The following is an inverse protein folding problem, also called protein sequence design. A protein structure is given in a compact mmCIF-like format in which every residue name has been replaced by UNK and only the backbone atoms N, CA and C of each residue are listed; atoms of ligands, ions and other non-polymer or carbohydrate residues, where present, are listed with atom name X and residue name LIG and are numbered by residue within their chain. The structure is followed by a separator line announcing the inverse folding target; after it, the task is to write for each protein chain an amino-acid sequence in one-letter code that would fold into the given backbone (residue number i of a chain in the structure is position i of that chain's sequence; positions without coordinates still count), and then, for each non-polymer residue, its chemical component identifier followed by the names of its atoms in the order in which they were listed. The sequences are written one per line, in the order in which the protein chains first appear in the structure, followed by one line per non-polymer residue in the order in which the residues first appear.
data_IF_097522789031
#
_entry.id   IF_097522789031
#
_cell.length_a   1.000
_cell.length_b   1.000
_cell.length_c   1.000
_cell.angle_alpha   90.00
_cell.angle_beta   90.00
_cell.angle_gamma   90.00
#
_symmetry.space_group_name_H-M   'P 1'
#
loop_
_entity.id
_entity.type
_entity.pdbx_description
1 polymer ?
#
# COMPACT_ATOMS: atom_id res chain seq x y z
N UNK A 1 -19.80 -37.68 26.22
CA UNK A 1 -20.61 -37.86 24.87
C UNK A 1 -21.20 -36.14 24.07
N UNK A 2 -21.98 -35.56 24.69
CA UNK A 2 -22.93 -35.14 24.73
C UNK A 2 -22.51 -33.85 24.54
N UNK A 3 -21.71 -33.29 25.14
CA UNK A 3 -20.06 -31.97 24.95
C UNK A 3 -19.56 -31.82 23.81
N UNK A 4 -19.50 -33.23 22.97
CA UNK A 4 -18.28 -33.18 21.92
C UNK A 4 -18.84 -32.96 20.83
N UNK A 5 -20.38 -33.73 20.65
CA UNK A 5 -21.14 -33.18 19.89
C UNK A 5 -21.50 -32.01 19.38
N UNK A 6 -21.81 -31.67 20.61
CA UNK A 6 -22.46 -29.34 20.62
C UNK A 6 -20.91 -29.15 19.86
N UNK A 7 -19.78 -29.50 20.66
CA UNK A 7 -18.44 -28.55 20.38
C UNK A 7 -18.35 -29.09 18.54
N UNK A 8 -18.54 -30.23 18.32
CA UNK A 8 -18.38 -30.51 16.91
C UNK A 8 -19.12 -29.69 15.85
N UNK A 9 -20.34 -29.80 16.17
CA UNK A 9 -21.51 -28.64 15.60
C UNK A 9 -20.86 -27.58 15.47
N UNK A 10 -20.69 -26.95 16.33
CA UNK A 10 -20.32 -25.23 16.74
C UNK A 10 -18.67 -24.91 15.43
N UNK A 11 -18.10 -25.69 15.09
CA UNK A 11 -17.07 -25.90 14.36
C UNK A 11 -17.33 -25.66 13.27
N UNK A 12 -18.56 -27.13 12.62
CA UNK A 12 -18.94 -27.21 11.26
C UNK A 12 -19.82 -25.78 11.30
N UNK A 13 -20.87 -25.29 11.82
CA UNK A 13 -21.40 -23.89 11.58
C UNK A 13 -20.49 -22.54 11.63
N UNK A 14 -19.44 -22.52 12.48
CA UNK A 14 -18.25 -21.40 12.20
C UNK A 14 -17.86 -21.32 11.00
N UNK A 15 -17.34 -22.50 10.10
CA UNK A 15 -16.59 -23.00 8.72
C UNK A 15 -17.72 -22.64 8.08
N UNK A 16 -19.17 -22.91 7.95
CA UNK A 16 -20.01 -22.63 6.96
C UNK A 16 -20.33 -21.42 7.31
N UNK A 17 -20.26 -20.59 8.50
CA UNK A 17 -20.66 -18.99 7.95
C UNK A 17 -19.60 -18.05 7.56
N UNK A 18 -18.21 -18.38 8.08
CA UNK A 18 -16.98 -18.36 7.34
C UNK A 18 -17.03 -18.21 6.09
N UNK A 19 -17.67 -19.38 5.57
CA UNK A 19 -17.12 -19.50 3.73
C UNK A 19 -18.45 -18.66 3.15
N UNK A 20 -20.16 -18.69 3.97
CA UNK A 20 -20.94 -17.72 2.73
C UNK A 20 -20.76 -16.42 3.62
N UNK A 21 -19.82 -15.91 4.17
CA UNK A 21 -19.62 -13.95 4.55
C UNK A 21 -17.99 -14.32 3.45
N UNK A 22 -17.29 -14.73 3.30
CA UNK A 22 -16.35 -14.96 2.47
C UNK A 22 -16.95 -15.11 0.81
N UNK A 23 -17.50 -15.28 0.41
CA UNK A 23 -18.35 -15.96 -0.56
C UNK A 23 -19.05 -15.00 -0.99
N UNK A 24 -19.89 -14.03 -0.02
CA UNK A 24 -20.77 -12.61 -0.35
C UNK A 24 -19.40 -12.15 -0.44
N UNK A 25 -18.42 -11.65 0.13
CA UNK A 25 -17.53 -10.47 0.08
C UNK A 25 -16.85 -10.62 -1.46
N UNK A 26 -16.28 -11.93 -2.34
CA UNK A 26 -16.18 -12.33 -3.17
C UNK A 26 -16.99 -11.58 -4.34
N UNK A 27 -18.41 -12.04 -4.59
CA UNK A 27 -19.54 -11.62 -4.99
C UNK A 27 -19.62 -10.34 -5.29
N UNK A 28 -19.35 -9.63 -4.00
CA UNK A 28 -19.24 -7.65 -4.23
C UNK A 28 -18.43 -7.36 -4.67
N UNK A 29 -17.43 -7.99 -4.66
CA UNK A 29 -15.89 -7.57 -5.07
C UNK A 29 -16.15 -7.45 -6.97
N UNK A 30 -16.64 -8.72 -7.08
CA UNK A 30 -16.64 -9.27 -8.49
C UNK A 30 -17.74 -8.33 -9.49
N UNK A 31 -18.55 -8.33 -8.67
CA UNK A 31 -20.04 -6.98 -9.10
C UNK A 31 -19.47 -5.54 -9.10
N UNK A 32 -18.17 -4.94 -8.22
CA UNK A 32 -18.01 -3.66 -8.69
C UNK A 32 -17.66 -3.29 -9.65
N UNK A 33 -18.73 -1.86 -10.54
CA UNK A 33 -18.31 -1.59 -11.59
C UNK A 33 -17.25 -0.69 -10.98
N UNK A 34 -15.99 -1.16 -11.92
CA UNK A 34 -14.83 -0.15 -12.50
C UNK A 34 -14.93 0.42 -14.05
N UNK A 35 -15.02 1.64 -14.12
CA UNK A 35 -14.49 2.33 -15.20
C UNK A 35 -13.49 1.62 -16.27
N UNK A 36 -14.15 0.48 -17.37
CA UNK A 36 -13.22 -0.06 -17.58
C UNK A 36 -12.76 0.40 -19.41
N UNK A 37 -13.08 1.61 -19.48
CA UNK A 37 -13.00 2.69 -20.73
C UNK A 37 -11.67 3.25 -20.92
N UNK A 38 -10.88 3.48 -19.18
CA UNK A 38 -9.87 4.29 -18.81
C UNK A 38 -9.02 2.91 -18.75
N UNK A 39 -7.18 3.60 -19.28
CA UNK A 39 -6.12 2.58 -19.13
C UNK A 39 -5.41 2.47 -17.66
N UNK A 40 -6.25 3.44 -16.71
CA UNK A 40 -5.02 3.86 -15.37
C UNK A 40 -6.28 3.05 -14.77
N UNK A 41 -7.54 2.20 -14.56
CA UNK A 41 -7.98 1.74 -14.04
C UNK A 41 -7.61 -0.15 -14.33
N UNK A 42 -7.42 -0.16 -14.85
CA UNK A 42 -6.57 -1.86 -15.03
C UNK A 42 -5.94 -1.85 -14.02
N UNK A 43 -4.75 -1.33 -13.48
CA UNK A 43 -4.00 -2.22 -12.25
C UNK A 43 -4.94 -2.47 -10.80
N UNK A 44 -6.04 -1.53 -11.24
CA UNK A 44 -7.18 -1.74 -9.85
C UNK A 44 -7.56 -2.87 -10.60
N UNK A 45 -8.51 -3.29 -11.38
CA UNK A 45 -9.56 -4.14 -11.80
C UNK A 45 -8.52 -5.05 -12.06
N UNK A 46 -7.12 -5.52 -12.09
CA UNK A 46 -6.32 -6.86 -12.12
C UNK A 46 -6.26 -6.73 -10.31
N UNK A 47 -5.79 -6.09 -9.36
CA UNK A 47 -6.00 -6.46 -7.98
C UNK A 47 -7.45 -6.65 -7.37
N UNK A 48 -8.68 -5.96 -7.93
CA UNK A 48 -10.19 -6.46 -8.13
C UNK A 48 -10.17 -8.20 -7.91
N UNK A 49 -9.61 -8.76 -9.46
CA UNK A 49 -9.73 -9.95 -9.74
C UNK A 49 -8.82 -10.99 -9.25
N UNK A 50 -7.52 -10.13 -8.32
CA UNK A 50 -6.82 -11.06 -7.22
C UNK A 50 -7.18 -11.28 -6.11
N UNK A 51 -8.51 -10.02 -5.51
CA UNK A 51 -9.04 -10.37 -4.13
C UNK A 51 -9.99 -11.39 -4.53
N UNK A 52 -10.80 -11.86 -5.27
CA UNK A 52 -11.97 -12.45 -5.91
C UNK A 52 -11.35 -13.74 -5.89
N UNK A 53 -10.38 -13.87 -6.67
CA UNK A 53 -9.73 -15.65 -6.09
C UNK A 53 -9.77 -15.55 -4.85
N UNK A 54 -9.13 -14.36 -4.00
CA UNK A 54 -8.01 -15.25 -2.50
C UNK A 54 -9.73 -15.79 -1.53
N UNK A 55 -10.50 -14.68 -1.92
CA UNK A 55 -11.88 -14.69 -0.73
C UNK A 55 -12.62 -15.79 -1.38
N UNK A 56 -12.77 -16.58 -3.08
CA UNK A 56 -13.30 -17.50 -3.55
C UNK A 56 -12.51 -18.61 -2.93
N UNK A 57 -11.29 -18.75 -2.99
CA UNK A 57 -10.22 -19.71 -2.25
C UNK A 57 -10.69 -19.79 -0.51
N UNK A 58 -10.72 -19.19 0.01
CA UNK A 58 -10.92 -18.99 1.35
C UNK A 58 -12.44 -19.65 1.25
N UNK A 59 -13.45 -19.18 0.80
CA UNK A 59 -14.58 -19.45 0.81
C UNK A 59 -14.30 -21.58 0.69
N UNK A 60 -14.31 -21.78 -0.51
CA UNK A 60 -13.72 -22.95 -1.33
C UNK A 60 -13.18 -24.15 -0.02
N UNK A 61 -12.25 -23.34 0.60
CA UNK A 61 -11.31 -24.56 2.02
C UNK A 61 -12.30 -24.26 3.06
N UNK A 62 -12.92 -23.33 3.70
CA UNK A 62 -13.75 -23.16 4.58
C UNK A 62 -15.01 -24.36 4.06
N UNK A 63 -15.61 -24.23 3.12
CA UNK A 63 -16.57 -25.28 2.72
C UNK A 63 -15.86 -26.88 2.71
N UNK A 64 -14.93 -27.11 2.50
CA UNK A 64 -14.13 -28.58 2.63
C UNK A 64 -14.10 -28.85 4.10
N UNK A 65 -13.57 -27.90 4.76
CA UNK A 65 -13.20 -28.19 6.14
C UNK A 65 -14.69 -28.53 6.92
N UNK A 66 -15.55 -27.85 6.51
CA UNK A 66 -17.27 -28.03 7.17
C UNK A 66 -17.43 -29.27 6.83
N UNK A 67 -17.26 -29.73 5.43
CA UNK A 67 -17.96 -30.94 4.83
C UNK A 67 -17.17 -32.01 5.26
N UNK A 68 -15.79 -31.84 6.10
CA UNK A 68 -14.97 -32.95 6.10
C UNK A 68 -15.35 -33.97 7.36
N UNK A 69 -15.51 -35.63 7.75
CA UNK A 69 -15.91 -36.47 9.32
C UNK A 69 -14.88 -35.83 9.90
N UNK A 70 -15.53 -35.22 10.90
CA UNK A 70 -14.58 -34.75 12.80
C UNK A 70 -13.81 -36.16 12.65
N UNK A 71 -13.45 -37.15 12.03
CA UNK A 71 -12.22 -38.60 12.57
C UNK A 71 -11.05 -38.07 11.55
N UNK A 72 -11.20 -36.74 10.77
CA UNK A 72 -9.95 -36.43 9.66
C UNK A 72 -8.78 -36.05 10.81
N UNK A 73 -7.90 -36.88 10.50
CA UNK A 73 -6.34 -36.57 11.04
C UNK A 73 -6.01 -34.89 11.13
N UNK A 74 -5.89 -34.67 12.38
CA UNK A 74 -5.47 -33.41 12.47
C UNK A 74 -4.49 -33.45 11.99
N UNK A 75 -3.35 -33.58 11.05
CA UNK A 75 -2.25 -33.33 10.52
C UNK A 75 -2.77 -32.91 9.16
N UNK A 76 -3.53 -33.59 8.54
CA UNK A 76 -4.26 -33.27 7.35
C UNK A 76 -4.75 -31.48 7.19
N UNK A 77 -5.76 -31.47 8.10
CA UNK A 77 -6.38 -30.27 8.54
C UNK A 77 -4.77 -29.36 9.05
N UNK A 78 -3.62 -29.55 9.30
CA UNK A 78 -2.77 -29.03 9.28
C UNK A 78 -2.35 -28.66 7.83
N UNK A 79 -2.12 -29.51 7.01
CA UNK A 79 -1.60 -29.48 5.48
C UNK A 79 -2.44 -28.55 4.79
N UNK A 80 -3.74 -29.28 5.05
CA UNK A 80 -4.67 -27.86 4.35
C UNK A 80 -4.53 -26.29 4.68
N UNK A 81 -4.46 -25.98 5.97
CA UNK A 81 -3.88 -24.90 6.49
C UNK A 81 -2.90 -24.33 5.98
N UNK A 82 -1.82 -24.80 5.86
CA UNK A 82 -0.27 -24.55 5.26
C UNK A 82 -0.46 -24.42 3.85
N UNK A 83 -1.36 -24.91 2.86
CA UNK A 83 -1.76 -24.50 1.24
C UNK A 83 -2.37 -23.26 0.91
N UNK A 84 -3.06 -23.47 2.27
CA UNK A 84 -4.11 -22.40 1.86
C UNK A 84 -3.56 -20.82 2.50
N UNK A 85 -2.34 -20.55 3.57
CA UNK A 85 -1.96 -19.75 3.69
C UNK A 85 -0.81 -19.36 2.98
N UNK A 86 0.03 -20.16 2.40
CA UNK A 86 0.78 -19.84 1.01
C UNK A 86 -0.47 -19.62 -0.01
N UNK A 87 -1.44 -19.53 -0.61
CA UNK A 87 -2.13 -19.05 -1.98
C UNK A 87 -2.34 -17.97 -1.12
N UNK A 88 -3.28 -17.55 -0.36
CA UNK A 88 -2.97 -16.74 0.54
C UNK A 88 -1.96 -15.05 0.55
N UNK A 89 -0.90 -15.62 1.00
CA UNK A 89 0.19 -14.77 1.37
C UNK A 89 0.34 -14.15 -0.17
N UNK A 90 0.08 -15.34 -1.04
CA UNK A 90 0.74 -14.89 -2.68
C UNK A 90 0.02 -13.28 -3.31
N UNK A 91 -1.52 -14.38 -3.35
CA UNK A 91 -2.49 -13.35 -3.25
C UNK A 91 -2.96 -11.65 -2.48
N UNK A 92 -2.61 -11.89 -1.26
CA UNK A 92 -2.68 -10.06 -0.22
C UNK A 92 -1.47 -9.97 -0.70
N UNK A 93 -0.41 -10.43 -0.81
CA UNK A 93 1.04 -9.49 -1.19
C UNK A 93 1.10 -8.91 -2.44
N UNK A 94 0.32 -9.84 -3.27
CA UNK A 94 0.28 -9.28 -4.95
C UNK A 94 -0.36 -8.12 -4.77
N UNK A 95 -1.92 -8.35 -4.25
CA UNK A 95 -2.57 -7.01 -3.91
C UNK A 95 -1.87 -5.56 -3.26
N UNK A 96 -1.51 -6.17 -2.20
CA UNK A 96 -1.01 -4.42 -1.90
C UNK A 96 0.28 -4.34 -2.54
N UNK A 97 1.18 -4.70 -3.34
CA UNK A 97 2.10 -4.57 -4.28
C UNK A 97 1.35 -3.75 -5.18
N UNK A 98 0.40 -4.18 -6.16
CA UNK A 98 -0.46 -3.38 -6.99
C UNK A 98 -1.08 -2.34 -6.72
N UNK A 99 -1.42 -1.86 -5.38
CA UNK A 99 -1.86 -0.95 -4.92
C UNK A 99 -0.78 -0.02 -4.79
N UNK A 100 0.65 -0.41 -4.54
CA UNK A 100 1.86 0.99 -4.53
C UNK A 100 2.24 1.12 -5.74
N UNK A 101 2.45 -0.12 -6.52
CA UNK A 101 3.14 0.28 -7.88
C UNK A 101 1.93 -1.50 -8.88
N UNK A 102 1.77 -1.41 -9.54
CA UNK A 102 1.15 -2.09 -10.23
C UNK A 102 2.06 -2.96 -11.46
N UNK A 103 3.21 -2.15 -11.63
CA UNK A 103 4.31 -2.68 -12.55
C UNK A 103 5.58 -3.49 -11.48
N UNK A 104 5.13 -3.33 -10.82
CA UNK A 104 6.74 -4.64 -9.72
C UNK A 104 5.51 -5.88 -9.75
N UNK A 105 4.31 -6.34 -9.89
CA UNK A 105 3.63 -7.45 -9.91
C UNK A 105 3.56 -7.98 -11.43
N UNK A 106 4.83 -8.36 -11.83
CA UNK A 106 4.94 -9.70 -13.49
C UNK A 106 4.04 -10.72 -12.97
N UNK A 107 3.55 -11.43 -14.20
CA UNK A 107 2.85 -12.65 -14.40
C UNK A 107 3.54 -13.58 -14.01
N UNK A 108 5.12 -13.38 -14.28
CA UNK A 108 6.23 -14.23 -14.73
C UNK A 108 6.34 -14.63 -12.80
N UNK A 109 6.19 -13.75 -12.33
CA UNK A 109 6.66 -14.21 -10.78
C UNK A 109 5.35 -14.80 -9.98
N UNK A 110 4.32 -14.27 -10.52
CA UNK A 110 3.24 -14.89 -9.82
C UNK A 110 3.44 -16.36 -10.47
N UNK A 111 3.12 -17.12 -11.75
CA UNK A 111 3.11 -18.11 -11.78
C UNK A 111 4.67 -18.84 -11.33
N UNK A 112 5.77 -18.35 -10.78
CA UNK A 112 6.96 -18.85 -9.97
C UNK A 112 6.34 -19.35 -8.69
N UNK A 113 5.80 -18.95 -7.97
CA UNK A 113 5.21 -18.86 -6.54
C UNK A 113 4.04 -19.80 -7.12
N UNK A 114 3.04 -19.67 -7.69
CA UNK A 114 1.92 -21.16 -7.75
C UNK A 114 2.79 -21.66 -8.13
N UNK A 115 3.64 -22.12 -9.00
CA UNK A 115 4.24 -23.98 -9.23
C UNK A 115 5.24 -23.63 -7.97
N UNK A 116 5.59 -23.22 -7.44
CA UNK A 116 6.36 -23.47 -5.72
C UNK A 116 4.73 -23.97 -5.00
N UNK A 117 3.94 -23.16 -4.77
CA UNK A 117 3.05 -23.63 -3.60
C UNK A 117 2.14 -25.02 -4.60
N UNK A 118 2.58 -25.72 -5.89
CA UNK A 118 1.48 -26.31 -6.26
C UNK A 118 2.52 -27.41 -6.25
N UNK A 119 4.18 -27.65 -6.08
CA UNK A 119 5.00 -28.47 -5.78
C UNK A 119 5.08 -29.01 -4.42
N UNK A 120 5.14 -27.72 -3.19
CA UNK A 120 4.24 -28.50 -2.25
C UNK A 120 2.82 -29.28 -1.84
N UNK A 121 1.99 -28.49 -2.42
CA UNK A 121 1.10 -29.30 -2.41
C UNK A 121 1.45 -30.88 -2.82
N UNK A 122 1.95 -30.88 -3.62
CA UNK A 122 2.18 -32.23 -4.88
C UNK A 122 2.98 -33.03 -3.65
N UNK A 123 4.01 -32.47 -2.92
CA UNK A 123 5.03 -33.19 -2.39
C UNK A 123 3.99 -33.93 -1.07
N UNK A 124 2.87 -32.99 -0.57
CA UNK A 124 2.35 -33.36 0.65
C UNK A 124 1.40 -34.52 0.35
N UNK A 125 0.56 -34.49 -0.68
CA UNK A 125 -0.06 -35.59 -1.42
C UNK A 125 0.85 -36.81 -1.20
N UNK A 126 1.69 -36.60 -2.15
CA UNK A 126 2.78 -37.69 -2.54
C UNK A 126 3.33 -38.39 -1.09
N UNK A 127 3.77 -37.59 -0.45
CA UNK A 127 4.15 -37.90 1.30
C UNK A 127 3.24 -38.80 1.65
N UNK A 128 1.83 -38.10 1.94
CA UNK A 128 0.65 -38.89 2.34
C UNK A 128 0.36 -40.69 1.50
N UNK A 129 0.44 -40.61 0.43
CA UNK A 129 0.09 -42.17 -0.04
C UNK A 129 1.49 -42.83 -0.20
N UNK A 130 2.51 -42.38 0.84
CA UNK A 130 3.59 -43.43 0.59
C UNK A 130 3.54 -43.76 2.34
N UNK A 131 3.13 -42.73 3.35
CA UNK A 131 3.54 -43.58 4.73
C UNK A 131 3.61 -42.18 5.59
N UNK A 132 3.26 -42.31 6.91
CA UNK A 132 3.28 -41.24 8.02
C UNK A 132 4.60 -40.48 7.85
N UNK A 133 5.62 -41.08 8.18
CA UNK A 133 6.94 -40.35 8.07
C UNK A 133 7.29 -39.55 6.79
N UNK A 134 7.15 -39.83 6.07
CA UNK A 134 7.10 -38.78 4.33
C UNK A 134 6.15 -37.77 4.39
N UNK A 135 4.94 -37.78 4.75
CA UNK A 135 3.82 -37.03 5.15
C UNK A 135 4.47 -36.56 5.79
N UNK A 136 4.61 -36.62 7.20
CA UNK A 136 5.50 -35.48 8.26
C UNK A 136 6.47 -34.70 7.56
N UNK A 137 7.61 -35.46 6.78
CA UNK A 137 8.56 -34.98 6.36
C UNK A 137 8.28 -33.67 5.55
N UNK A 138 7.39 -33.98 4.77
CA UNK A 138 6.53 -33.31 3.26
C UNK A 138 5.78 -31.85 3.76
N UNK A 139 5.48 -32.06 5.08
CA UNK A 139 4.48 -30.87 5.78
C UNK A 139 5.56 -30.25 6.38
N UNK A 140 6.67 -31.01 6.90
CA UNK A 140 7.80 -29.65 7.70
C UNK A 140 8.60 -29.22 6.55
N UNK A 141 9.08 -30.06 5.35
CA UNK A 141 9.62 -28.88 3.90
C UNK A 141 8.61 -28.06 3.58
N UNK A 142 7.22 -28.32 3.58
CA UNK A 142 6.26 -27.31 3.19
C UNK A 142 6.31 -25.79 4.18
N UNK A 143 6.12 -26.41 5.55
CA UNK A 143 6.39 -25.54 6.67
C UNK A 143 7.99 -24.82 6.52
N UNK A 144 8.57 -24.96 5.61
CA UNK A 144 9.94 -24.31 6.00
C UNK A 144 9.88 -23.20 4.47
N UNK A 145 9.30 -23.86 3.39
CA UNK A 145 8.85 -22.94 2.07
C UNK A 145 7.85 -22.00 2.46
N UNK A 146 6.74 -21.79 3.15
CA UNK A 146 5.92 -21.60 3.59
C UNK A 146 6.83 -19.57 4.32
N UNK A 147 7.55 -20.17 5.49
CA UNK A 147 8.62 -19.69 6.06
C UNK A 147 9.05 -18.34 5.28
N UNK A 148 10.43 -19.43 4.07
CA UNK A 148 10.89 -18.38 3.24
C UNK A 148 9.73 -17.71 2.32
N UNK A 149 8.94 -17.82 1.98
CA UNK A 149 7.80 -17.31 1.43
C UNK A 149 7.25 -15.98 1.79
N UNK A 150 6.96 -15.86 3.69
CA UNK A 150 6.20 -14.83 4.22
C UNK A 150 7.50 -13.59 4.17
N UNK A 151 9.21 -14.55 4.50
CA UNK A 151 10.19 -13.82 4.05
C UNK A 151 10.05 -13.09 3.39
N UNK A 152 10.29 -13.49 2.31
CA UNK A 152 10.29 -12.87 0.71
C UNK A 152 9.59 -12.25 0.63
N UNK A 153 8.19 -12.47 0.62
CA UNK A 153 7.39 -11.20 0.42
C UNK A 153 7.15 -10.17 0.98
N UNK A 154 7.67 -10.39 2.52
CA UNK A 154 7.64 -9.20 3.68
C UNK A 154 8.80 -8.46 2.89
N UNK A 155 10.28 -8.67 2.78
CA UNK A 155 11.31 -7.90 1.78
C UNK A 155 10.59 -7.32 0.62
N UNK A 156 9.84 -8.16 0.00
CA UNK A 156 9.43 -7.62 -1.54
C UNK A 156 8.37 -6.04 -1.10
N UNK A 157 7.31 -6.39 -0.43
CA UNK A 157 6.72 -5.79 -0.37
C UNK A 157 7.12 -4.43 0.63
N UNK A 158 7.85 -4.13 1.42
CA UNK A 158 8.67 -3.23 2.06
C UNK A 158 9.53 -2.44 1.14
N UNK A 159 10.32 -2.88 0.26
CA UNK A 159 11.01 -2.72 -0.21
C UNK A 159 10.67 -1.77 -1.87
N UNK A 160 9.13 -2.35 -2.57
CA UNK A 160 8.57 -1.55 -3.22
C UNK A 160 8.08 -0.53 -2.74
N UNK A 161 7.32 -0.69 -1.32
CA UNK A 161 7.06 0.37 -0.32
C UNK A 161 7.66 1.86 -0.42
N UNK A 162 9.02 1.60 0.45
CA UNK A 162 9.76 2.50 0.32
C UNK A 162 10.45 3.59 -0.86
N UNK A 163 10.51 2.73 -2.16
CA UNK A 163 10.83 2.94 -3.31
C UNK A 163 9.53 4.31 -3.41
N UNK A 164 8.17 3.46 -3.68
CA UNK A 164 7.46 4.51 -4.23
C UNK A 164 6.65 5.74 -3.06
N UNK A 165 7.07 5.35 -1.81
CA UNK A 165 7.10 6.31 -0.80
C UNK A 165 7.94 7.86 -1.27
N UNK A 166 9.63 7.29 -1.31
CA UNK A 166 10.62 8.17 -1.82
C UNK A 166 10.53 8.70 -3.05
N UNK A 167 9.56 8.02 -4.00
CA UNK A 167 9.13 8.58 -5.19
C UNK A 167 7.72 9.94 -5.52
N UNK A 168 7.26 9.34 -4.54
CA UNK A 168 5.95 10.57 -3.99
C UNK A 168 6.13 11.35 -3.74
N UNK A 169 6.99 11.27 -2.59
CA UNK A 169 7.84 12.72 -1.95
C UNK A 169 8.71 13.49 -2.35
N UNK A 170 9.15 13.11 -3.71
CA UNK A 170 9.90 14.01 -4.48
C UNK A 170 9.58 14.44 -5.39
N UNK A 171 8.30 13.51 -6.38
CA UNK A 171 7.62 14.23 -6.78
C UNK A 171 6.67 15.04 -7.19
N UNK A 172 5.88 14.81 -5.54
CA UNK A 172 4.46 16.08 -4.86
C UNK A 172 5.05 16.82 -3.93
N UNK A 173 4.23 17.62 -3.79
CA UNK A 173 4.12 18.73 -3.03
C UNK A 173 4.14 18.43 -1.03
N UNK A 174 2.91 17.72 -1.87
CA UNK A 174 1.93 17.43 -0.27
C UNK A 174 2.66 15.89 0.38
N UNK A 175 2.65 16.17 1.42
CA UNK A 175 2.45 14.18 2.52
C UNK A 175 1.55 13.30 1.75
N UNK A 176 1.58 13.15 0.59
CA UNK A 176 0.91 11.88 0.03
C UNK A 176 1.47 10.32 0.71
N UNK A 177 2.62 10.29 1.46
CA UNK A 177 2.89 9.23 1.93
C UNK A 177 2.16 8.70 3.28
N UNK A 178 0.96 9.94 3.58
CA UNK A 178 0.16 9.12 4.93
C UNK A 178 -0.59 8.71 4.36
N UNK A 179 -1.14 9.00 2.73
CA UNK A 179 -2.05 8.10 1.90
C UNK A 179 -1.45 6.86 1.77
N UNK A 180 -0.63 6.13 1.46
CA UNK A 180 0.10 4.94 1.37
C UNK A 180 0.12 4.15 3.41
N UNK A 181 0.40 4.91 4.24
CA UNK A 181 0.24 3.98 5.43
C UNK A 181 -1.09 2.98 5.71
N UNK A 182 -2.31 3.27 5.12
CA UNK A 182 -3.17 2.12 5.09
C UNK A 182 -2.84 0.91 4.72
N UNK A 183 -2.25 1.09 3.04
CA UNK A 183 -1.46 -0.04 2.77
C UNK A 183 -0.04 -0.81 3.23
N UNK A 184 0.44 0.05 4.36
CA UNK A 184 1.28 -0.39 5.19
C UNK A 184 0.95 -1.55 6.13
N UNK A 185 -0.35 -1.01 6.65
CA UNK A 185 -1.06 -1.61 8.10
C UNK A 185 -1.44 -2.64 7.64
N UNK A 186 -2.60 -2.86 6.20
CA UNK A 186 -3.18 -4.04 5.60
C UNK A 186 -2.39 -5.32 5.23
N UNK A 187 -1.30 -4.90 5.07
CA UNK A 187 0.19 -5.49 4.44
C UNK A 187 0.66 -6.09 5.77
N UNK A 188 0.74 -5.60 6.90
CA UNK A 188 1.19 -5.97 8.47
C UNK A 188 0.29 -6.96 8.86
N UNK A 189 -1.08 -6.47 9.13
CA UNK A 189 -2.21 -7.41 9.62
C UNK A 189 -1.86 -8.11 8.75
N UNK A 190 -2.16 -8.61 7.32
CA UNK A 190 -2.21 -9.94 6.59
C UNK A 190 -1.00 -10.54 6.84
N UNK A 191 -0.06 -9.95 7.23
CA UNK A 191 1.43 -10.64 7.35
C UNK A 191 1.11 -11.81 9.31
N UNK A 192 0.08 -10.35 10.02
CA UNK A 192 -0.06 -11.40 11.05
C UNK A 192 -0.88 -12.48 11.13
N UNK A 193 -2.10 -12.78 10.54
CA UNK A 193 -2.91 -13.98 9.58
C UNK A 193 -1.82 -14.80 9.32
N UNK A 194 -1.06 -14.56 8.68
CA UNK A 194 -0.27 -15.01 7.81
C UNK A 194 0.63 -16.26 8.73
N UNK A 195 1.02 -15.30 9.97
CA UNK A 195 2.13 -15.65 10.98
C UNK A 195 1.12 -16.91 12.34
N UNK A 196 -0.24 -16.15 12.03
CA UNK A 196 -1.12 -17.25 13.20
C UNK A 196 -1.22 -18.40 12.49
N UNK A 197 -1.73 -18.31 10.82
CA UNK A 197 -1.48 -20.16 10.49
C UNK A 197 -0.44 -20.45 10.39
N UNK A 198 0.63 -19.99 10.70
CA UNK A 198 1.89 -20.89 11.04
C UNK A 198 1.82 -21.40 12.22
N UNK A 199 1.62 -20.70 13.40
CA UNK A 199 1.04 -21.30 14.56
C UNK A 199 0.44 -22.53 14.54
N UNK A 200 -0.81 -22.02 14.23
CA UNK A 200 -1.81 -23.42 14.04
C UNK A 200 -0.50 -24.69 13.32
N UNK A 201 -0.28 -24.45 12.58
CA UNK A 201 0.64 -25.53 11.73
C UNK A 201 1.47 -26.26 12.53
N UNK A 202 2.34 -25.34 13.59
CA UNK A 202 3.30 -25.76 14.42
C UNK A 202 2.83 -26.46 15.69
N UNK A 203 1.48 -25.79 16.01
CA UNK A 203 1.68 -25.62 17.43
C UNK A 203 0.52 -27.05 17.64
N UNK A 204 0.19 -27.90 18.38
CA UNK A 204 -0.85 -29.00 18.71
C UNK A 204 -2.35 -27.78 19.62
N UNK A 205 -2.58 -27.56 18.46
CA UNK A 205 -3.99 -26.15 18.97
C UNK A 205 -5.20 -27.54 18.55
N UNK A 206 -6.21 -27.36 19.67
CA UNK A 206 -7.73 -27.77 19.76
C UNK A 206 -8.66 -27.08 19.18
N UNK A 207 -9.70 -27.58 18.60
CA UNK A 207 -11.00 -27.24 18.11
C UNK A 207 -11.57 -25.99 18.74
N UNK A 208 -11.05 -25.72 19.29
CA UNK A 208 -11.75 -24.44 20.40
C UNK A 208 -10.60 -23.04 19.39
N UNK A 209 -10.01 -23.18 19.79
CA UNK A 209 -8.51 -22.37 19.12
C UNK A 209 -8.72 -22.14 17.96
N UNK A 210 -9.10 -23.24 16.52
CA UNK A 210 -9.18 -23.21 15.49
C UNK A 210 -10.23 -22.59 15.34
N UNK A 211 -11.76 -22.37 15.86
CA UNK A 211 -13.10 -21.79 15.99
C UNK A 211 -12.37 -20.50 16.35
N UNK A 212 -11.49 -19.92 17.23
CA UNK A 212 -11.17 -18.64 17.38
C UNK A 212 -10.62 -17.81 16.37
N UNK A 213 -9.84 -18.84 15.87
CA UNK A 213 -8.68 -18.11 14.36
C UNK A 213 -10.03 -18.22 13.21
N UNK A 214 -10.59 -19.02 12.78
CA UNK A 214 -11.84 -18.70 12.38
C UNK A 214 -12.60 -17.42 11.96
N UNK A 215 -12.95 -17.38 13.34
CA UNK A 215 -13.63 -15.95 13.40
C UNK A 215 -13.19 -14.70 13.51
N UNK A 216 -11.49 -14.79 13.79
CA UNK A 216 -10.61 -13.78 13.96
C UNK A 216 -9.98 -13.41 12.33
N UNK A 217 -10.30 -14.66 11.60
CA UNK A 217 -9.66 -14.01 10.07
C UNK A 217 -10.74 -13.90 9.33
N UNK A 218 -11.92 -14.39 9.51
CA UNK A 218 -13.36 -14.17 8.38
C UNK A 218 -13.60 -12.77 8.60
N UNK A 219 -13.31 -11.83 10.15
CA UNK A 219 -13.61 -10.49 10.46
C UNK A 219 -12.58 -9.52 9.87
N UNK A 220 -11.32 -10.06 10.19
CA UNK A 220 -10.40 -9.83 9.47
C UNK A 220 -10.54 -9.38 7.49
N UNK A 221 -11.16 -10.43 7.19
CA UNK A 221 -11.11 -10.54 5.29
C UNK A 221 -12.64 -9.08 5.03
N UNK A 222 -13.48 -9.27 6.27
CA UNK A 222 -14.87 -8.48 6.09
C UNK A 222 -14.01 -6.95 5.85
N UNK A 223 -13.28 -6.87 7.64
CA UNK A 223 -12.55 -4.93 6.90
C UNK A 223 -12.23 -5.28 6.30
N UNK A 224 -10.79 -6.15 5.14
CA UNK A 224 -10.15 -5.67 4.11
C UNK A 224 -11.10 -5.20 3.27
N UNK A 225 -12.23 -6.04 2.76
CA UNK A 225 -13.37 -6.20 1.89
C UNK A 225 -13.96 -4.78 1.60
N UNK A 226 -14.05 -3.84 2.87
CA UNK A 226 -14.81 -3.26 3.06
C UNK A 226 -13.72 -1.84 2.57
N UNK A 227 -12.39 -1.97 3.19
CA UNK A 227 -11.55 -1.17 2.89
C UNK A 227 -11.12 -0.98 1.45
N UNK A 228 -11.41 -2.34 0.94
CA UNK A 228 -10.66 -2.16 -0.48
C UNK A 228 -11.99 -1.23 -1.62
N UNK A 229 -13.12 -1.54 -0.84
CA UNK A 229 -14.02 -0.88 -1.96
C UNK A 229 -14.26 1.03 -1.41
N UNK A 230 -13.93 1.68 -0.37
CA UNK A 230 -13.52 2.73 0.37
C UNK A 230 -12.13 3.32 -0.64
N UNK A 231 -11.06 2.45 -0.72
CA UNK A 231 -10.11 3.28 -1.62
C UNK A 231 -10.37 3.53 -2.86
N UNK A 232 -11.40 3.37 -3.90
CA UNK A 232 -11.58 3.53 -5.13
C UNK A 232 -11.71 5.06 -5.21
N UNK A 233 -11.95 5.65 -3.96
CA UNK A 233 -12.07 7.14 -4.05
C UNK A 233 -10.45 7.74 -3.97
N UNK A 234 -9.50 7.16 -3.52
CA UNK A 234 -8.21 7.11 -3.14
C UNK A 234 -7.48 7.20 -4.44
N UNK A 235 -7.63 5.74 -5.01
CA UNK A 235 -6.96 5.38 -6.42
C UNK A 235 -6.68 5.84 -7.84
N UNK A 236 -8.11 6.94 -7.91
CA UNK A 236 -7.98 7.82 -9.24
C UNK A 236 -6.38 8.76 -8.76
N UNK A 237 -6.73 9.17 -7.90
CA UNK A 237 -4.87 9.99 -7.19
C UNK A 237 -3.76 9.33 -7.48
N UNK A 238 -3.42 7.82 -6.75
CA UNK A 238 -2.31 7.30 -6.77
C UNK A 238 -2.09 6.82 -8.74
N UNK A 239 -3.14 6.33 -8.40
CA UNK A 239 -3.15 5.98 -10.04
C UNK A 239 -2.57 7.17 -11.30
N UNK A 240 -2.89 8.14 -11.16
CA UNK A 240 -2.39 9.43 -12.06
C UNK A 240 -1.08 9.39 -11.40
N UNK A 241 -0.46 9.45 -10.65
CA UNK A 241 0.82 9.98 -10.11
C UNK A 241 1.86 8.43 -10.77
N UNK A 242 1.01 7.39 -10.85
CA UNK A 242 2.04 5.94 -11.06
C UNK A 242 2.34 6.12 -12.98
N UNK A 243 0.91 6.47 -12.88
CA UNK A 243 1.19 6.50 -15.10
C UNK A 243 1.81 7.55 -15.33
N UNK A 244 1.85 8.71 -14.90
CA UNK A 244 2.68 9.87 -15.09
C UNK A 244 3.98 9.53 -15.02
N UNK A 245 4.69 8.82 -14.34
CA UNK A 245 5.81 8.11 -14.16
C UNK A 245 6.26 7.03 -15.44
N UNK A 246 5.16 6.31 -15.51
CA UNK A 246 5.47 5.69 -16.66
C UNK A 246 5.85 6.26 -17.68
N UNK A 247 5.02 7.54 -18.40
CA UNK A 247 5.37 8.18 -19.60
C UNK A 247 6.52 9.06 -19.36
N UNK A 248 6.94 9.60 -18.31
CA UNK A 248 8.19 9.88 -18.36
C UNK A 248 9.50 9.37 -18.63
N UNK A 249 9.58 7.77 -17.86
CA UNK A 249 10.60 6.70 -18.16
C UNK A 249 10.81 5.74 -18.98
N UNK A 250 9.05 5.74 -20.21
CA UNK A 250 9.21 5.58 -21.12
C UNK A 250 9.77 6.16 -22.55
N UNK A 251 10.00 7.55 -22.41
CA UNK A 251 11.48 8.12 -23.73
C UNK A 251 12.44 7.66 -23.37
N UNK A 252 13.12 6.73 -23.39
CA UNK A 252 14.61 6.44 -23.45
C UNK A 252 15.34 8.16 -23.77
N UNK A 253 15.13 8.75 -24.18
CA UNK A 253 15.75 9.73 -24.46
C UNK A 253 17.19 9.06 -24.20
N UNK A 254 17.51 8.55 -25.10
CA UNK A 254 19.17 8.64 -24.77
C UNK A 254 19.56 9.77 -24.57
N UNK A 255 20.87 9.77 -24.14
CA UNK A 255 21.38 11.32 -23.82
C UNK A 255 22.20 11.42 -25.54
N UNK A 256 21.38 12.09 -26.19
CA UNK A 256 21.99 12.71 -27.12
C UNK A 256 22.32 13.85 -26.27
N UNK A 257 23.66 13.78 -26.67
CA UNK A 257 24.60 14.81 -26.26
C UNK A 257 23.81 16.23 -26.78
N UNK A 258 23.00 16.65 -26.02
CA UNK A 258 22.44 17.85 -26.21
C UNK A 258 23.82 18.93 -26.21
N UNK A 259 24.18 19.45 -27.43
CA UNK A 259 25.37 20.45 -26.77
C UNK A 259 25.04 21.17 -25.85
N UNK A 260 26.11 21.11 -25.47
CA UNK A 260 25.62 22.03 -23.40
C UNK A 260 25.07 23.12 -23.75
N UNK A 261 24.09 23.89 -23.41
CA UNK A 261 23.93 25.01 -23.86
C UNK A 261 24.58 26.06 -23.64
N UNK A 262 24.88 27.10 -24.20
CA UNK A 262 26.07 28.23 -23.97
C UNK A 262 26.04 28.86 -22.91
N UNK A 263 27.19 28.89 -22.17
CA UNK A 263 27.38 29.46 -21.03
C UNK A 263 26.54 30.94 -20.28
N UNK A 264 26.26 31.63 -21.61
CA UNK A 264 24.70 32.86 -21.67
C UNK A 264 23.76 32.41 -21.98
N UNK A 265 23.42 30.94 -22.18
CA UNK A 265 21.89 30.62 -22.70
C UNK A 265 21.14 29.87 -21.11
N UNK A 266 22.25 29.58 -20.37
CA UNK A 266 21.67 28.88 -18.93
C UNK A 266 21.52 30.15 -18.38
N UNK A 267 22.41 31.41 -18.76
CA UNK A 267 22.47 32.18 -17.09
C UNK A 267 20.71 33.06 -17.59
N UNK A 268 20.32 33.02 -18.98
CA UNK A 268 18.92 34.11 -19.34
C UNK A 268 18.06 33.07 -18.80
N UNK A 269 18.14 31.56 -19.10
CA UNK A 269 16.71 31.05 -18.33
C UNK A 269 17.01 30.46 -16.65
N UNK A 270 18.26 30.92 -16.30
CA UNK A 270 18.26 31.05 -14.85
C UNK A 270 17.47 32.45 -14.34
N UNK A 271 18.02 33.65 -14.71
CA UNK A 271 17.10 34.73 -14.65
C UNK A 271 15.45 35.03 -14.95
N UNK A 272 15.09 34.18 -16.35
CA UNK A 272 13.87 34.03 -16.28
C UNK A 272 13.13 33.33 -15.51
N UNK A 273 13.81 31.98 -14.71
CA UNK A 273 12.87 31.29 -13.93
C UNK A 273 12.94 32.05 -12.60
N UNK A 274 13.51 32.68 -11.86
CA UNK A 274 14.13 33.46 -10.92
C UNK A 274 12.61 34.16 -11.07
N UNK A 275 12.87 35.41 -12.36
CA UNK A 275 11.68 36.50 -12.41
C UNK A 275 10.26 35.64 -12.71
N UNK A 276 9.94 34.12 -12.69
CA UNK A 276 9.02 34.02 -13.04
C UNK A 276 8.26 33.12 -11.75
N UNK A 277 9.39 32.20 -10.70
CA UNK A 277 8.92 32.26 -9.24
C UNK A 277 9.04 33.67 -8.35
N UNK A 278 9.58 34.66 -8.22
CA UNK A 278 9.13 35.77 -8.26
C UNK A 278 7.78 36.30 -7.93
N UNK A 279 7.08 35.65 -9.05
CA UNK A 279 5.94 36.38 -9.58
C UNK A 279 4.69 35.60 -9.45
N UNK A 280 5.36 34.19 -8.99
CA UNK A 280 4.60 32.93 -8.90
C UNK A 280 3.98 33.15 -6.92
N UNK A 281 5.16 33.57 -6.21
CA UNK A 281 5.37 33.90 -4.80
C UNK A 281 4.62 35.23 -4.71
N UNK A 282 4.43 36.43 -5.78
CA UNK A 282 4.02 37.52 -5.31
C UNK A 282 2.47 37.27 -5.47
N UNK A 283 1.50 36.18 -5.88
CA UNK A 283 0.70 35.81 -6.41
C UNK A 283 -0.30 35.02 -5.17
N UNK A 284 0.43 34.37 -4.61
CA UNK A 284 0.78 33.53 -3.33
C UNK A 284 0.28 32.17 -3.76
N UNK A 285 0.50 31.76 -5.09
CA UNK A 285 0.47 30.10 -5.56
C UNK A 285 1.11 29.26 -4.50
N UNK A 286 2.19 29.53 -4.09
CA UNK A 286 2.34 28.22 -2.91
C UNK A 286 1.57 27.97 -1.89
N UNK A 287 0.28 28.38 -1.63
CA UNK A 287 -0.80 27.58 -1.01
C UNK A 287 -1.50 27.34 -1.66
N UNK A 288 -1.41 27.07 -3.30
CA UNK A 288 -2.48 26.24 -3.43
C UNK A 288 -2.44 24.92 -3.65
N UNK A 289 -3.15 24.05 -3.06
CA UNK A 289 -3.11 22.03 -3.09
C UNK A 289 -3.77 21.95 -4.88
N UNK A 290 -3.16 20.77 -4.68
CA UNK A 290 -3.29 19.40 -6.14
C UNK A 290 -2.74 20.05 -6.87
N UNK A 291 -1.04 20.70 -7.21
CA UNK A 291 -0.61 21.05 -8.43
C UNK A 291 0.96 19.73 -8.47
N UNK A 292 0.88 18.75 -9.23
CA UNK A 292 2.04 18.48 -9.33
C UNK A 292 3.55 19.07 -9.39
N UNK A 293 4.44 19.16 -9.39
CA UNK A 293 5.63 19.86 -9.68
C UNK A 293 5.92 20.53 -11.35
N UNK A 294 5.30 18.79 -12.32
CA UNK A 294 5.32 19.16 -13.34
C UNK A 294 4.05 20.08 -14.02
N UNK A 295 2.88 20.56 -13.23
CA UNK A 295 2.10 21.23 -13.52
C UNK A 295 2.67 22.73 -13.04
N UNK A 296 3.75 22.65 -12.30
CA UNK A 296 4.09 24.08 -11.75
C UNK A 296 4.58 24.54 -12.54
N UNK A 297 6.17 23.36 -12.90
CA UNK A 297 6.66 24.08 -14.04
C UNK A 297 6.17 24.27 -15.41
N UNK A 298 5.47 23.31 -16.00
CA UNK A 298 5.00 23.31 -17.11
C UNK A 298 4.14 25.35 -17.15
N UNK A 299 2.88 25.16 -16.29
CA UNK A 299 2.39 26.73 -15.71
C UNK A 299 3.51 28.40 -15.57
N UNK A 300 5.23 28.10 -15.46
CA UNK A 300 5.81 28.42 -15.30
C UNK A 300 6.92 29.24 -16.68
N UNK A 301 6.32 27.66 -17.52
CA UNK A 301 6.88 27.96 -18.51
C UNK A 301 8.34 27.09 -19.00
N UNK A 302 8.85 26.18 -17.93
CA UNK A 302 9.59 25.24 -17.66
C UNK A 302 9.81 24.59 -18.27
N UNK A 303 10.68 23.28 -18.46
CA UNK A 303 10.67 21.75 -18.05
C UNK A 303 10.60 21.16 -17.22
N UNK A 304 10.70 20.56 -16.24
CA UNK A 304 10.54 19.65 -14.90
C UNK A 304 12.18 19.58 -15.18
N UNK A 305 13.34 19.18 -15.67
CA UNK A 305 14.35 18.48 -15.79
C UNK A 305 14.98 20.14 -15.30
N UNK A 306 15.14 20.94 -15.95
CA UNK A 306 15.19 22.41 -15.87
C UNK A 306 14.88 23.39 -14.37
N UNK A 307 13.83 22.88 -14.07
CA UNK A 307 13.02 23.09 -12.53
C UNK A 307 14.06 22.43 -11.85
N UNK A 308 13.97 21.20 -11.88
CA UNK A 308 14.60 20.52 -10.94
C UNK A 308 16.02 20.87 -10.73
N UNK A 309 16.57 21.37 -11.63
CA UNK A 309 18.23 21.58 -11.80
C UNK A 309 18.11 22.93 -11.36
N UNK A 310 17.36 23.63 -11.65
CA UNK A 310 17.46 25.18 -10.73
C UNK A 310 17.59 25.30 -9.18
N UNK A 311 16.47 24.16 -9.13
CA UNK A 311 16.48 24.36 -6.71
C UNK A 311 17.49 23.48 -6.68
N UNK A 312 18.21 22.93 -7.08
CA UNK A 312 19.33 21.78 -6.81
C UNK A 312 20.45 23.10 -6.72
N UNK A 313 20.69 23.20 -8.01
CA UNK A 313 22.03 23.93 -8.50
C UNK A 313 21.80 25.21 -7.79
N UNK A 314 21.25 26.05 -8.08
CA UNK A 314 20.94 27.38 -7.83
C UNK A 314 20.78 27.87 -6.41
N UNK A 315 19.49 27.34 -5.86
CA UNK A 315 19.05 27.55 -4.76
C UNK A 315 19.59 26.71 -3.43
N UNK A 316 19.79 25.84 -3.71
CA UNK A 316 20.66 24.55 -3.23
C UNK A 316 19.97 23.67 -2.42
N UNK A 317 18.58 23.48 -2.68
CA UNK A 317 17.35 23.18 -2.12
C UNK A 317 16.54 22.37 -2.81
N UNK A 318 15.34 21.63 -2.51
CA UNK A 318 14.13 21.37 -3.33
C UNK A 318 13.14 22.10 -3.57
N UNK A 319 12.56 22.59 -4.35
CA UNK A 319 11.13 23.09 -4.74
C UNK A 319 10.30 22.78 -3.46
N UNK A 320 10.03 21.67 -3.05
CA UNK A 320 9.25 21.06 -1.79
C UNK A 320 9.77 21.81 -0.70
N UNK A 321 11.20 21.81 -0.43
CA UNK A 321 11.65 22.60 0.91
C UNK A 321 10.87 23.92 1.00
N UNK A 322 12.03 24.37 -0.40
CA UNK A 322 11.20 26.09 -0.50
C UNK A 322 9.73 26.37 -0.28
N UNK A 323 8.94 25.88 -1.00
CA UNK A 323 7.40 26.22 -0.78
C UNK A 323 7.14 25.53 0.61
N UNK A 324 7.44 24.97 1.32
CA UNK A 324 7.47 24.18 2.25
C UNK A 324 7.25 25.57 3.59
N UNK A 325 8.76 26.06 3.40
CA UNK A 325 9.26 27.11 3.83
C UNK A 325 8.41 28.59 3.67
N UNK A 326 8.42 28.97 2.70
CA UNK A 326 7.26 30.21 2.41
C UNK A 326 5.75 29.85 3.23
N UNK A 327 5.06 28.88 3.16
CA UNK A 327 3.96 28.25 3.84
C UNK A 327 4.21 28.52 5.03
N UNK A 328 4.94 28.22 5.83
CA UNK A 328 4.91 28.21 7.09
C UNK A 328 5.58 30.08 7.46
N UNK A 329 6.48 30.68 6.48
CA UNK A 329 6.53 31.92 7.09
C UNK A 329 5.26 32.32 6.83
N UNK A 330 4.54 32.09 5.78
CA UNK A 330 3.11 33.26 5.46
C UNK A 330 2.03 32.27 7.00
N UNK A 331 2.17 31.41 7.50
CA UNK A 331 1.45 31.01 8.62
C UNK A 331 1.88 31.80 10.06
N UNK A 332 3.49 31.75 10.11
CA UNK A 332 3.74 33.44 10.83
C UNK A 332 2.81 34.33 10.91
N UNK A 333 3.08 35.19 9.26
CA UNK A 333 2.62 36.24 8.95
C UNK A 333 0.71 36.41 9.90
N UNK A 334 0.24 35.63 9.37
CA UNK A 334 -1.26 35.10 9.42
C UNK A 334 -1.36 35.33 11.56
N UNK A 335 -0.73 34.32 12.01
CA UNK A 335 -0.82 34.43 13.31
C UNK A 335 -0.65 35.57 13.76
N UNK A 336 0.57 36.46 13.52
CA UNK A 336 1.33 37.98 14.17
C UNK A 336 0.23 39.34 13.53
N UNK A 337 0.00 38.95 12.29
CA UNK A 337 -1.10 40.12 12.07
C UNK A 337 -2.45 39.89 12.03
N UNK A 338 -3.00 39.13 11.46
CA UNK A 338 -4.25 38.81 11.05
C UNK A 338 -5.14 38.10 12.61
N UNK A 339 -4.37 37.42 13.51
CA UNK A 339 -4.67 36.98 14.47
C UNK A 339 -5.67 35.40 14.15
N UNK A 340 -5.02 34.95 13.57
CA UNK A 340 -5.83 33.75 12.48
C UNK A 340 -5.94 32.70 13.28
N UNK A 341 -7.11 31.77 13.47
CA UNK A 341 -7.27 30.53 14.52
C UNK A 341 -6.14 29.41 13.98
N UNK A 342 -5.64 28.41 14.92
CA UNK A 342 -4.12 27.77 14.99
C UNK A 342 -5.39 26.77 14.69
N UNK A 343 -6.48 26.53 14.68
CA UNK A 343 -7.16 25.27 14.03
C UNK A 343 -7.36 24.85 12.57
N UNK A 344 -7.54 26.31 11.96
CA UNK A 344 -7.53 25.79 10.42
C UNK A 344 -6.28 26.66 10.24
N UNK A 345 -5.40 27.08 10.14
CA UNK A 345 -4.28 27.80 9.86
C UNK A 345 -3.63 26.78 9.06
N UNK A 346 -3.23 25.74 8.99
CA UNK A 346 -2.91 24.59 7.90
C UNK A 346 -2.93 24.45 6.67
N UNK A 347 -4.54 24.78 6.77
CA UNK A 347 -5.39 25.11 5.79
C UNK A 347 -4.94 25.91 4.90
N UNK A 348 -5.53 27.16 5.24
CA UNK A 348 -5.27 28.30 5.36
C UNK A 348 -3.77 28.59 4.12
N UNK A 349 -2.69 27.63 4.70
CA UNK A 349 -1.30 27.86 4.23
C UNK A 349 -1.33 26.81 3.12
N UNK A 350 -1.81 25.93 2.77
CA UNK A 350 -2.06 25.00 1.67
C UNK A 350 -1.58 23.89 2.23
N UNK A 351 -1.46 23.09 3.78
CA UNK A 351 -0.91 22.02 4.01
C UNK A 351 -1.84 21.41 4.38
N UNK A 352 -2.26 20.11 3.87
CA UNK A 352 -3.52 19.38 3.91
C UNK A 352 -3.75 18.69 5.85
N UNK A 353 -2.57 18.19 5.55
CA UNK A 353 -2.41 17.32 7.29
C UNK A 353 -1.68 18.30 8.22
N UNK A 354 -2.65 18.27 9.78
CA UNK A 354 -2.18 19.16 10.65
C UNK A 354 -1.26 18.76 11.41
N UNK A 355 -0.44 17.19 11.57
CA UNK A 355 0.20 17.01 11.99
C UNK A 355 1.46 17.34 11.28
N UNK A 356 1.69 17.09 10.22
CA UNK A 356 3.05 17.34 9.58
C UNK A 356 2.92 19.01 9.59
N UNK A 357 2.16 20.17 9.03
CA UNK A 357 2.03 21.39 9.71
C UNK A 357 2.48 21.57 10.97
N UNK A 358 2.50 21.07 11.73
CA UNK A 358 2.79 21.69 13.27
C UNK A 358 4.11 20.80 13.63
N UNK A 359 4.68 19.51 12.90
CA UNK A 359 6.09 19.47 12.85
C UNK A 359 7.10 20.36 11.90
N UNK A 360 6.75 20.61 10.78
CA UNK A 360 7.54 21.62 9.64
C UNK A 360 7.27 23.28 10.47
N UNK A 361 6.50 23.35 11.35
CA UNK A 361 6.34 24.55 11.64
C UNK A 361 7.19 24.65 13.11
N UNK A 362 6.99 23.76 13.70
CA UNK A 362 8.03 23.61 14.98
C UNK A 362 9.68 23.33 14.42
N UNK A 363 9.99 22.82 13.17
CA UNK A 363 11.21 22.47 12.85
C UNK A 363 11.64 24.64 12.46
N UNK A 364 10.97 24.59 12.07
CA UNK A 364 11.54 26.41 11.73
C UNK A 364 11.39 27.08 12.36
N UNK A 365 10.66 27.25 13.79
CA UNK A 365 10.25 28.58 14.31
C UNK A 365 10.74 27.85 15.70
N UNK A 366 11.42 26.78 16.11
CA UNK A 366 11.46 26.53 17.38
C UNK A 366 10.23 25.92 18.15
N UNK A 367 9.15 26.56 18.04
CA UNK A 367 8.07 26.74 18.29
C UNK A 367 6.53 25.93 17.71
N UNK A 368 5.68 25.52 18.81
CA UNK A 368 4.52 25.17 18.60
C UNK A 368 3.41 26.46 17.68
N UNK A 369 2.87 26.26 16.68
CA UNK A 369 1.90 27.55 16.47
C UNK A 369 1.20 27.82 17.33
N UNK A 370 0.87 27.55 18.72
CA UNK A 370 -0.21 28.11 19.78
C UNK A 370 0.90 28.81 20.75
N UNK A 371 2.00 28.23 20.79
CA UNK A 371 2.94 28.80 21.50
C UNK A 371 3.51 30.22 20.80
N UNK A 372 3.73 30.11 19.05
CA UNK A 372 4.68 31.44 19.04
C UNK A 372 2.65 31.99 18.89
N UNK A 373 1.88 31.94 18.43
CA UNK A 373 0.96 33.10 18.44
C UNK A 373 0.51 33.64 19.75
N UNK A 374 0.92 32.90 21.36
CA UNK A 374 0.92 33.90 22.51
C UNK A 374 2.25 34.73 22.50
N UNK A 375 3.65 34.47 21.79
CA UNK A 375 4.67 35.42 22.03
C UNK A 375 4.55 36.27 21.38
N UNK A 376 3.92 36.00 20.11
CA UNK A 376 3.52 37.25 18.66
C UNK A 376 2.48 38.64 19.69
N UNK A 377 1.85 38.08 20.55
CA UNK A 377 0.84 39.00 21.09
C UNK A 377 0.83 39.83 22.48
N UNK A 378 2.55 39.22 22.87
CA UNK A 378 3.10 39.87 24.10
C UNK A 378 3.79 40.92 23.26
#
# INVERSE_FOLDING_TARGET
MSGILLLNNYFTYVDFVSALVTFVVAVFLAKLQVPCADSRWTPFNRMRWLMVGAYTALSVSNIMSALQPHEVETDILKAAVLIVGMVQALLFTAMCITFINPQKVSIRWGLYNCLAIGCAAALIVAGHSVGEWEFAAAVNISTALYIAELVVFSWKFFHTYTESKQCLESNYDEDLSSRLRWIKWCFISALGVGVMALLIVVSPIGDVEMCYFTVFYTLYYVYMGVHIVNYRITANFILKVMTDEEKSDTQPSEPAAAPEPAPHAIHEKTEAMKRALDEWVAHRRYVLNDQTIDDIAADLGFDRFFFAWYFTNELHTTFRTWRTELRIKEAQRLLSEEDAAVASLHLKVGISDKSNFYKHFKAHTGMTPTEYKKSAQK
#
